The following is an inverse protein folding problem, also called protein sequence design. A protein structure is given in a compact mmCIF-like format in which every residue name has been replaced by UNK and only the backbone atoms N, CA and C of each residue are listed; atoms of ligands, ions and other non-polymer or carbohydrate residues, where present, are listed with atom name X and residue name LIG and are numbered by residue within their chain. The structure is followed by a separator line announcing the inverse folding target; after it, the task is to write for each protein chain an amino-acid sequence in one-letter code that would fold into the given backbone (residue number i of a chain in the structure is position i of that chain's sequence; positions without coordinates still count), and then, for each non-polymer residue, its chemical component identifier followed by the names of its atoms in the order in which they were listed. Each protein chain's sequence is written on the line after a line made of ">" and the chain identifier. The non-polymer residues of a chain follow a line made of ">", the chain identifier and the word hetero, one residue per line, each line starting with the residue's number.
data_IF_110185941831
#
_entry.id   IF_110185941831
#
_cell.length_a   1.000
_cell.length_b   1.000
_cell.length_c   1.000
_cell.angle_alpha   90.00
_cell.angle_beta   90.00
_cell.angle_gamma   90.00
#
_symmetry.space_group_name_H-M   'P 1'
#
loop_
_entity.id
_entity.type
_entity.pdbx_description
1 polymer ?
#
# COMPACT_ATOMS: atom_id res chain seq x y z
N UNK A 1 -2.36 -25.36 -17.31
CA UNK A 1 -1.43 -24.59 -16.57
C UNK A 1 -1.40 -23.30 -16.81
N UNK A 2 -0.89 -22.38 -16.19
CA UNK A 2 -0.47 -20.56 -16.79
C UNK A 2 -0.11 -19.94 -15.58
N UNK A 3 1.52 -19.95 -15.85
CA UNK A 3 2.12 -19.33 -14.90
C UNK A 3 2.29 -17.28 -15.66
N UNK A 4 2.25 -16.56 -14.48
CA UNK A 4 2.38 -14.99 -15.59
C UNK A 4 3.53 -14.47 -14.30
N UNK A 5 4.60 -13.98 -14.75
CA UNK A 5 5.43 -12.68 -13.96
C UNK A 5 4.90 -11.46 -13.91
N UNK A 6 5.12 -10.84 -13.05
CA UNK A 6 5.26 -9.49 -13.14
C UNK A 6 6.30 -8.88 -12.52
N UNK A 7 6.90 -7.74 -12.77
CA UNK A 7 8.25 -6.70 -11.90
C UNK A 7 7.66 -5.52 -12.24
N UNK A 8 7.45 -4.72 -11.43
CA UNK A 8 7.49 -2.97 -11.70
C UNK A 8 8.31 -2.23 -10.79
N UNK A 9 9.38 -1.27 -11.51
CA UNK A 9 10.01 -0.43 -10.75
C UNK A 9 9.71 1.17 -10.41
N UNK A 10 9.80 1.40 -9.31
CA UNK A 10 9.36 2.60 -8.97
C UNK A 10 10.39 3.52 -8.69
N UNK A 11 10.06 5.21 -8.96
CA UNK A 11 10.71 5.83 -8.40
C UNK A 11 9.53 6.76 -7.24
N UNK A 12 9.79 7.20 -6.35
CA UNK A 12 9.31 7.46 -5.77
C UNK A 12 10.07 9.30 -5.46
N UNK A 13 8.74 10.32 -5.63
CA UNK A 13 9.67 11.66 -5.24
C UNK A 13 8.51 12.20 -4.67
N UNK A 14 8.63 12.54 -3.06
CA UNK A 14 7.34 13.64 -2.29
C UNK A 14 8.17 15.42 -2.11
N UNK A 15 7.06 16.15 -2.35
CA UNK A 15 8.02 17.13 -2.16
C UNK A 15 7.07 18.28 -0.96
N UNK A 16 7.46 18.36 -0.21
CA UNK A 16 6.74 19.40 0.61
C UNK A 16 7.33 20.97 1.38
N UNK A 17 6.80 21.82 0.94
CA UNK A 17 7.49 22.63 1.00
C UNK A 17 9.14 23.46 0.32
N UNK A 18 9.66 23.35 0.94
CA UNK A 18 11.38 24.00 0.80
C UNK A 18 12.08 22.08 0.60
N UNK A 19 11.39 21.00 1.31
CA UNK A 19 12.13 20.23 1.65
C UNK A 19 11.42 18.64 0.21
N UNK A 20 12.15 18.02 0.68
CA UNK A 20 12.06 16.95 -0.69
C UNK A 20 12.72 15.45 -0.15
N UNK A 21 11.96 14.53 -0.29
CA UNK A 21 12.44 13.11 -0.30
C UNK A 21 12.53 12.28 -1.74
N UNK A 22 13.24 11.67 -1.73
CA UNK A 22 13.34 10.83 -2.92
C UNK A 22 14.03 9.26 -2.80
N UNK A 23 13.75 8.35 -3.50
CA UNK A 23 13.74 6.71 -3.41
C UNK A 23 13.17 6.02 -4.43
N UNK A 24 14.03 4.98 -4.19
CA UNK A 24 13.39 3.60 -5.62
C UNK A 24 12.86 2.63 -4.77
N UNK A 25 11.77 1.80 -5.17
CA UNK A 25 11.00 0.68 -4.41
C UNK A 25 11.19 -0.36 -5.75
N UNK A 26 10.10 -1.39 -5.76
CA UNK A 26 10.41 -2.59 -6.60
C UNK A 26 9.49 -3.68 -6.20
N UNK A 27 8.55 -3.66 -7.07
CA UNK A 27 7.50 -5.00 -7.13
C UNK A 27 7.49 -5.72 -7.98
N UNK A 28 6.90 -7.29 -7.07
CA UNK A 28 7.27 -8.21 -7.62
C UNK A 28 6.11 -8.97 -7.39
N UNK A 29 5.79 -10.32 -8.71
CA UNK A 29 4.16 -10.93 -8.48
C UNK A 29 4.35 -12.03 -8.94
N UNK A 30 3.75 -13.00 -9.01
CA UNK A 30 3.59 -14.36 -9.49
C UNK A 30 1.75 -14.28 -9.72
N UNK A 31 1.34 -14.93 -10.65
CA UNK A 31 0.13 -15.35 -10.72
C UNK A 31 0.11 -16.96 -11.34
N UNK A 32 -0.74 -17.79 -11.21
CA UNK A 32 -1.07 -19.39 -11.31
C UNK A 32 -2.46 -19.38 -11.31
N UNK A 33 -2.94 -19.97 -12.53
CA UNK A 33 -4.20 -19.98 -12.99
C UNK A 33 -4.77 -21.34 -13.23
N UNK A 34 -5.07 -22.13 -12.20
CA UNK A 34 -4.71 -23.73 -12.57
C UNK A 34 -5.92 -23.85 -14.11
N UNK A 35 -5.21 -25.42 -15.11
CA UNK A 35 -6.39 -25.50 -16.45
C UNK A 35 -7.57 -26.30 -15.82
N UNK A 36 -7.69 -27.45 -14.69
CA UNK A 36 -8.69 -27.91 -14.50
C UNK A 36 -9.62 -27.66 -13.66
N UNK A 37 -9.69 -26.99 -12.96
CA UNK A 37 -9.47 -25.87 -12.21
C UNK A 37 -10.20 -24.38 -11.93
N UNK A 38 -11.60 -23.97 -11.95
CA UNK A 38 -11.64 -22.65 -11.98
C UNK A 38 -11.28 -21.62 -11.01
N UNK A 39 -9.44 -22.03 -10.62
CA UNK A 39 -8.73 -20.95 -9.24
C UNK A 39 -7.94 -20.01 -9.72
N UNK A 40 -7.72 -18.86 -9.38
CA UNK A 40 -6.55 -18.48 -9.35
C UNK A 40 -5.72 -18.05 -8.45
N UNK A 41 -4.62 -17.86 -7.82
CA UNK A 41 -3.73 -17.44 -6.91
C UNK A 41 -2.89 -16.78 -7.74
N UNK A 42 -2.86 -15.29 -6.88
CA UNK A 42 -1.78 -14.79 -6.96
C UNK A 42 -0.88 -14.16 -5.75
N UNK A 43 0.37 -13.92 -5.46
CA UNK A 43 1.23 -13.80 -4.39
C UNK A 43 2.03 -12.48 -5.37
N UNK A 44 2.15 -11.24 -4.01
CA UNK A 44 2.91 -10.24 -4.74
C UNK A 44 3.45 -9.34 -3.83
N UNK A 45 4.57 -9.14 -4.06
CA UNK A 45 5.43 -8.67 -3.30
C UNK A 45 5.31 -7.24 -3.74
N UNK A 46 5.12 -5.54 -2.90
CA UNK A 46 5.32 -4.68 -3.13
C UNK A 46 6.41 -4.06 -2.17
N UNK A 47 6.77 -2.45 -3.16
CA UNK A 47 7.50 -1.52 -2.08
C UNK A 47 8.64 -1.94 -1.62
N UNK A 48 8.89 -3.25 -2.20
CA UNK A 48 10.76 -3.30 -1.79
C UNK A 48 11.59 -2.49 -2.23
N UNK A 49 11.84 -1.30 -1.24
CA UNK A 49 12.71 -0.11 -1.57
C UNK A 49 14.05 0.46 -0.31
N UNK A 50 14.77 1.31 -1.00
CA UNK A 50 15.52 1.79 -0.16
C UNK A 50 14.37 3.15 0.97
N UNK A 51 15.63 3.16 1.85
CA UNK A 51 14.84 4.19 3.02
C UNK A 51 14.99 5.98 2.37
N UNK A 52 13.82 6.40 2.55
CA UNK A 52 13.74 7.91 2.20
C UNK A 52 14.16 8.92 3.10
N UNK A 53 14.83 10.11 3.22
CA UNK A 53 14.96 11.08 3.93
C UNK A 53 14.80 12.45 3.58
N UNK A 54 13.88 13.40 4.29
CA UNK A 54 13.66 14.50 3.55
C UNK A 54 14.95 15.02 3.86
N UNK A 55 15.17 16.01 2.95
CA UNK A 55 16.58 17.21 2.70
C UNK A 55 15.89 18.53 1.79
N UNK A 56 16.63 19.97 2.24
CA UNK A 56 15.73 20.79 1.70
C UNK A 56 16.53 21.97 3.08
N UNK A 57 15.88 22.92 2.55
CA UNK A 57 16.01 24.41 3.27
C UNK A 57 15.52 24.54 4.86
N UNK A 58 14.16 24.26 4.60
CA UNK A 58 13.14 24.54 5.63
C UNK A 58 13.86 23.53 6.91
N UNK A 59 14.94 22.90 7.05
CA UNK A 59 15.46 21.81 8.04
C UNK A 59 16.24 23.02 8.44
N UNK A 60 16.74 24.07 7.60
CA UNK A 60 17.71 24.85 7.86
C UNK A 60 17.32 25.60 8.88
N UNK A 61 18.25 26.01 10.21
CA UNK A 61 18.22 26.88 11.23
C UNK A 61 18.84 27.38 11.76
N UNK A 62 18.71 28.89 12.09
CA UNK A 62 19.67 29.67 12.30
C UNK A 62 19.24 29.72 13.92
N UNK A 63 20.51 29.22 14.66
CA UNK A 63 20.54 29.79 16.12
C UNK A 63 21.17 31.29 16.89
N UNK A 64 20.66 31.75 17.51
CA UNK A 64 21.33 33.14 17.42
C UNK A 64 21.42 32.96 19.25
N UNK A 65 23.36 32.51 19.64
CA UNK A 65 23.35 32.57 20.72
C UNK A 65 22.99 33.86 22.18
N UNK A 66 22.52 33.08 22.81
CA UNK A 66 21.39 34.15 23.98
C UNK A 66 22.42 35.37 24.37
N UNK A 67 23.97 35.83 23.93
CA UNK A 67 24.70 36.57 24.12
C UNK A 67 25.50 36.95 23.20
N UNK A 68 24.95 37.25 21.72
CA UNK A 68 25.42 37.87 20.49
C UNK A 68 25.58 39.09 20.67
N UNK A 69 26.32 39.97 20.20
CA UNK A 69 26.42 40.71 20.10
C UNK A 69 26.24 41.67 18.64
N UNK A 70 25.63 43.19 18.77
CA UNK A 70 25.22 43.49 17.04
C UNK A 70 26.40 43.34 16.31
N UNK A 71 26.42 42.75 15.04
CA UNK A 71 26.98 42.06 13.86
C UNK A 71 27.71 40.53 14.04
N UNK A 72 26.82 39.47 15.08
CA UNK A 72 27.53 38.16 15.39
C UNK A 72 27.31 37.29 14.10
N UNK A 73 28.18 36.87 13.53
CA UNK A 73 27.76 35.83 12.37
C UNK A 73 27.05 34.74 12.94
N UNK A 74 25.74 34.57 12.32
CA UNK A 74 25.07 33.66 12.55
C UNK A 74 25.42 32.40 11.88
N UNK A 75 25.41 31.31 12.75
CA UNK A 75 25.90 29.75 11.86
C UNK A 75 24.21 29.12 11.32
N UNK A 76 24.48 28.80 10.37
CA UNK A 76 23.18 27.94 10.36
C UNK A 76 23.54 26.41 10.58
N UNK A 77 22.65 26.01 11.32
CA UNK A 77 21.96 24.64 11.56
C UNK A 77 20.95 23.57 10.83
N UNK A 78 21.70 22.53 10.20
CA UNK A 78 20.46 21.42 8.91
C UNK A 78 20.19 20.89 10.38
N UNK A 79 19.18 20.87 10.58
CA UNK A 79 18.44 19.46 11.46
C UNK A 79 18.56 18.26 10.38
N UNK A 80 18.85 16.81 10.27
CA UNK A 80 18.67 15.80 9.74
C UNK A 80 17.75 15.55 10.08
N UNK A 81 16.96 14.78 9.35
CA UNK A 81 15.55 14.55 9.21
C UNK A 81 15.41 12.98 9.15
N UNK A 82 15.20 12.34 9.96
CA UNK A 82 14.74 10.76 10.07
C UNK A 82 14.34 9.95 8.85
N UNK A 83 15.28 9.02 8.58
CA UNK A 83 14.78 8.14 7.46
C UNK A 83 13.83 7.46 7.79
N UNK A 84 12.81 7.39 6.64
CA UNK A 84 11.41 6.65 6.78
C UNK A 84 11.67 5.62 5.50
N UNK A 85 11.13 4.38 5.78
CA UNK A 85 11.06 3.20 4.89
C UNK A 85 9.77 3.32 4.31
N UNK A 86 9.24 3.05 2.67
CA UNK A 86 8.19 3.17 1.88
C UNK A 86 7.34 1.62 2.65
N UNK A 87 6.67 1.93 2.41
CA UNK A 87 5.28 0.62 3.23
C UNK A 87 5.46 -0.32 2.42
N UNK A 88 6.30 -1.32 2.98
CA UNK A 88 6.54 -2.91 2.02
C UNK A 88 5.23 -3.54 2.25
N UNK A 89 4.93 -4.74 1.10
CA UNK A 89 3.51 -5.62 1.70
C UNK A 89 3.54 -6.55 0.87
N UNK A 90 3.05 -7.57 1.29
CA UNK A 90 2.95 -9.05 0.66
C UNK A 90 1.18 -9.74 0.59
N UNK A 91 0.91 -9.16 -0.47
CA UNK A 91 -0.30 -9.37 -0.85
C UNK A 91 -0.56 -11.07 -1.79
N UNK A 92 -1.24 -11.62 -0.65
CA UNK A 92 -1.90 -13.05 -1.24
C UNK A 92 -3.05 -12.64 -1.98
N UNK A 93 -3.54 -13.51 -2.73
CA UNK A 93 -5.09 -13.19 -3.68
C UNK A 93 -5.09 -14.69 -3.82
N UNK A 94 -6.62 -14.95 -3.87
CA UNK A 94 -7.21 -15.89 -4.47
C UNK A 94 -8.49 -15.93 -5.18
N UNK A 95 -8.90 -16.66 -6.38
CA UNK A 95 -10.08 -16.21 -6.96
C UNK A 95 -10.99 -17.20 -7.34
N UNK A 96 -11.93 -17.81 -7.08
CA UNK A 96 -12.34 -18.97 -7.38
C UNK A 96 -13.55 -18.34 -8.16
N UNK A 97 -13.93 -19.07 -9.86
CA UNK A 97 -14.77 -18.54 -10.75
C UNK A 97 -16.20 -20.06 -10.25
N UNK A 98 -17.56 -19.37 -10.12
CA UNK A 98 -18.19 -20.40 -9.86
C UNK A 98 -19.19 -20.87 -11.48
N UNK A 99 -19.43 -21.45 -11.83
CA UNK A 99 -20.42 -21.59 -13.15
C UNK A 99 -19.88 -20.43 -14.16
N UNK A 100 -18.69 -20.04 -14.37
CA UNK A 100 -18.00 -18.44 -15.11
C UNK A 100 -19.02 -17.66 -15.33
N UNK A 101 -19.98 -17.07 -14.07
CA UNK A 101 -20.87 -16.03 -13.77
C UNK A 101 -20.30 -15.45 -12.67
N UNK A 102 -19.76 -16.64 -11.52
CA UNK A 102 -20.03 -15.81 -10.23
C UNK A 102 -17.99 -15.85 -9.59
N UNK A 103 -17.58 -15.18 -9.60
CA UNK A 103 -16.15 -14.78 -9.17
C UNK A 103 -15.88 -14.75 -7.39
N UNK A 104 -15.86 -15.73 -6.05
CA UNK A 104 -15.16 -15.44 -5.35
C UNK A 104 -13.68 -15.25 -5.03
N UNK A 105 -13.71 -13.97 -4.21
CA UNK A 105 -12.05 -13.54 -4.33
C UNK A 105 -12.09 -13.45 -2.73
N UNK A 106 -10.79 -14.05 -2.14
CA UNK A 106 -10.05 -13.85 -0.70
C UNK A 106 -8.97 -12.88 -1.20
N UNK A 107 -8.39 -12.03 -0.46
CA UNK A 107 -6.75 -12.04 -0.32
C UNK A 107 -6.45 -11.10 0.94
N UNK A 108 -5.15 -12.42 1.37
CA UNK A 108 -4.50 -11.82 2.27
C UNK A 108 -3.48 -10.76 2.23
N UNK A 109 -3.23 -9.62 3.03
CA UNK A 109 -2.19 -8.42 2.80
C UNK A 109 -1.18 -8.41 4.26
N UNK A 110 -0.34 -8.51 4.32
CA UNK A 110 0.58 -8.74 5.50
C UNK A 110 1.62 -6.85 4.98
N UNK A 111 1.37 -5.70 5.59
CA UNK A 111 1.77 -4.58 5.87
C UNK A 111 2.81 -4.59 6.33
N UNK A 112 4.34 -3.64 6.91
CA UNK A 112 5.31 -4.24 7.42
C UNK A 112 5.36 -3.16 8.45
N UNK A 113 3.90 -2.44 8.44
CA UNK A 113 3.81 -1.40 9.73
C UNK A 113 2.63 -2.26 10.50
N UNK A 114 2.89 -3.81 10.65
CA UNK A 114 2.51 -4.21 11.94
C UNK A 114 0.97 -4.75 11.91
N UNK A 115 0.39 -4.45 10.84
CA UNK A 115 -1.24 -4.84 10.59
C UNK A 115 -1.68 -5.76 9.29
N UNK A 116 -2.42 -7.01 9.87
CA UNK A 116 -2.68 -7.87 8.61
C UNK A 116 -4.56 -7.62 8.07
N UNK A 117 -4.44 -7.08 6.89
CA UNK A 117 -5.48 -7.00 5.91
C UNK A 117 -6.44 -8.46 5.46
N UNK A 118 -7.34 -8.92 5.97
CA UNK A 118 -8.07 -9.47 5.20
C UNK A 118 -9.70 -8.95 4.26
N UNK A 119 -9.57 -9.48 3.15
CA UNK A 119 -10.42 -8.93 2.42
C UNK A 119 -11.52 -10.61 1.88
N UNK A 120 -12.67 -10.35 1.91
CA UNK A 120 -13.30 -11.23 0.98
C UNK A 120 -14.67 -10.67 0.14
N UNK A 121 -14.37 -11.25 -0.90
CA UNK A 121 -15.46 -10.29 -2.13
C UNK A 121 -15.72 -11.45 -2.87
N UNK A 122 -17.16 -11.23 -3.48
CA UNK A 122 -17.90 -11.76 -4.40
C UNK A 122 -18.32 -10.84 -6.01
N UNK A 123 -18.37 -11.21 -7.22
CA UNK A 123 -19.23 -10.65 -7.84
C UNK A 123 -19.85 -11.40 -8.63
N UNK A 124 -20.59 -10.65 -9.81
CA UNK A 124 -21.32 -11.76 -10.71
C UNK A 124 -21.14 -11.32 -11.38
N UNK A 125 -20.95 -11.15 -12.73
CA UNK A 125 -20.60 -11.13 -14.33
C UNK A 125 -21.79 -11.78 -15.40
N UNK A 126 -22.31 -11.10 -16.07
CA UNK A 126 -23.36 -11.71 -17.16
C UNK A 126 -22.61 -11.18 -18.44
N UNK A 127 -22.69 -12.26 -18.96
CA UNK A 127 -22.13 -12.23 -20.53
C UNK A 127 -22.90 -12.90 -21.62
N UNK A 128 -23.62 -11.29 -22.60
CA UNK A 128 -24.03 -11.81 -23.93
C UNK A 128 -23.40 -11.31 -24.85
N UNK A 129 -24.06 -11.27 -26.09
CA UNK A 129 -23.73 -11.49 -27.35
C UNK A 129 -23.33 -9.49 -27.69
N UNK A 130 -24.41 -9.05 -26.70
CA UNK A 130 -25.47 -7.90 -26.92
C UNK A 130 -24.08 -7.00 -25.96
N UNK A 131 -24.53 -7.47 -24.74
CA UNK A 131 -23.67 -6.59 -23.87
C UNK A 131 -22.96 -7.63 -22.67
N UNK A 132 -22.16 -6.59 -21.72
CA UNK A 132 -21.55 -7.48 -20.36
C UNK A 132 -22.05 -6.10 -19.15
N UNK A 133 -22.48 -6.87 -18.30
CA UNK A 133 -22.37 -6.54 -16.80
C UNK A 133 -21.77 -7.40 -16.01
N UNK A 134 -22.05 -6.72 -14.92
CA UNK A 134 -21.24 -7.01 -13.64
C UNK A 134 -21.74 -6.22 -12.50
N UNK A 135 -22.06 -6.83 -10.76
CA UNK A 135 -22.17 -6.34 -10.08
C UNK A 135 -21.35 -7.24 -8.75
N UNK A 136 -20.49 -6.40 -8.32
CA UNK A 136 -20.25 -7.33 -6.69
C UNK A 136 -20.58 -6.66 -5.59
N UNK A 137 -19.91 -7.08 -4.41
CA UNK A 137 -19.29 -6.43 -3.41
C UNK A 137 -18.59 -7.23 -2.50
N UNK A 138 -17.82 -6.85 -0.84
CA UNK A 138 -16.58 -7.37 -0.49
C UNK A 138 -16.82 -6.78 0.62
N UNK A 139 -16.26 -7.31 1.61
CA UNK A 139 -15.49 -6.73 3.18
C UNK A 139 -14.28 -6.77 3.26
N UNK A 140 -13.82 -5.93 4.16
CA UNK A 140 -12.40 -5.58 4.84
C UNK A 140 -12.28 -5.65 6.38
N UNK A 141 -11.35 -6.69 6.74
CA UNK A 141 -11.45 -6.63 8.14
C UNK A 141 -10.05 -6.49 8.54
N UNK A 142 -9.30 -5.87 9.82
CA UNK A 142 -8.26 -5.34 9.99
C UNK A 142 -7.88 -6.28 11.06
N UNK A 143 -6.15 -6.66 11.13
CA UNK A 143 -5.77 -7.12 12.46
C UNK A 143 -4.56 -6.74 12.75
N UNK A 144 -4.57 -6.19 14.20
CA UNK A 144 -3.20 -5.57 14.58
C UNK A 144 -2.45 -6.25 15.69
N UNK A 145 -1.28 -6.13 15.78
CA UNK A 145 -0.56 -7.27 16.49
C UNK A 145 -0.66 -6.42 17.28
N UNK A 146 -0.74 -6.75 19.25
CA UNK A 146 -1.24 -6.56 20.36
C UNK A 146 0.27 -5.10 20.42
N UNK A 147 1.52 -5.19 20.08
CA UNK A 147 2.70 -4.86 20.32
C UNK A 147 2.71 -3.11 19.64
N UNK A 148 1.33 -2.52 18.82
CA UNK A 148 1.67 -1.39 18.19
C UNK A 148 0.28 -0.71 19.20
N UNK A 149 0.89 0.29 20.20
CA UNK A 149 -0.15 0.80 21.00
C UNK A 149 -0.21 2.13 20.25
N UNK A 150 -1.39 2.49 20.22
CA UNK A 150 -1.77 3.64 19.18
C UNK A 150 -2.59 3.60 18.30
N UNK A 151 -2.51 2.69 17.52
CA UNK A 151 -3.36 2.42 16.36
C UNK A 151 -4.48 2.09 15.85
N UNK A 152 -4.63 1.74 17.47
CA UNK A 152 -6.44 0.48 17.92
C UNK A 152 -7.39 1.85 17.57
N UNK A 153 -7.49 2.97 17.94
CA UNK A 153 -8.17 3.96 17.50
C UNK A 153 -8.67 4.52 16.23
N UNK A 154 -7.67 3.90 15.32
CA UNK A 154 -7.92 4.22 13.97
C UNK A 154 -8.76 3.45 12.98
N UNK A 155 -8.67 1.79 13.72
CA UNK A 155 -8.81 0.59 13.28
C UNK A 155 -9.73 0.37 13.61
N UNK A 156 -10.48 0.51 14.92
CA UNK A 156 -11.74 0.59 15.56
C UNK A 156 -12.97 1.28 15.01
N UNK A 157 -12.57 2.40 14.36
CA UNK A 157 -13.74 3.49 13.67
C UNK A 157 -14.56 2.75 12.98
N UNK A 158 -13.95 2.14 11.95
CA UNK A 158 -14.54 0.85 11.22
C UNK A 158 -13.49 -0.53 10.92
N UNK A 159 -14.28 -1.52 11.95
CA UNK A 159 -13.20 -3.04 11.39
C UNK A 159 -14.06 -3.47 10.50
N UNK A 160 -15.40 -3.25 9.58
CA UNK A 160 -15.37 -3.75 8.36
C UNK A 160 -15.42 -2.73 7.52
N UNK A 161 -14.93 -2.84 6.40
CA UNK A 161 -15.65 -2.08 4.99
C UNK A 161 -16.17 -3.00 4.20
N UNK A 162 -17.58 -2.39 4.04
CA UNK A 162 -18.27 -2.75 2.83
C UNK A 162 -18.39 -1.90 2.15
N UNK A 163 -17.67 -2.77 0.85
CA UNK A 163 -17.86 -2.45 -0.81
C UNK A 163 -19.00 -2.88 -1.60
N UNK A 164 -19.41 -2.20 -2.72
CA UNK A 164 -20.35 -2.55 -3.55
C UNK A 164 -20.21 -1.75 -4.76
N UNK A 165 -20.05 -2.19 -5.95
CA UNK A 165 -20.08 -2.18 -7.07
C UNK A 165 -20.60 -2.50 -8.58
N UNK A 166 -20.68 -1.97 -9.38
CA UNK A 166 -21.29 -2.77 -10.56
C UNK A 166 -21.03 -1.54 -11.78
N UNK A 167 -21.02 -2.30 -12.73
CA UNK A 167 -20.51 -1.86 -14.48
C UNK A 167 -21.42 -2.31 -15.48
N UNK A 168 -21.25 -1.73 -17.18
CA UNK A 168 -21.60 -2.18 -18.18
C UNK A 168 -21.03 -1.89 -18.87
#
# INVERSE_FOLDING_TARGET
>A
DRVAFGATFKMISETFIQTSASGAAFDMGVQYKAADLPLSIGVTLKNIGVKMRFDGNDLEHQLVPQDAEEGTILENFASVAQAFEVPASLDIGLTYNLMNMVNIHGVFKNNSFGFNEYRLGADYALKTDAFSAWVGGGTSMYSVDDDTEGWEDAITANPFGISFGGGF
#
